data_IF_555938223598
#
_entry.id   IF_555938223598
#
_cell.length_a   1.000
_cell.length_b   1.000
_cell.length_c   1.000
_cell.angle_alpha   90.00
_cell.angle_beta   90.00
_cell.angle_gamma   90.00
#
_symmetry.space_group_name_H-M   'P 1'
#
loop_
_entity.id
_entity.type
_entity.pdbx_description
1 polymer ?
#
# COMPACT_ATOMS: atom_id res chain seq x y z
N UNK A 1 16.91 -19.09 -5.85
CA UNK A 1 17.22 -17.70 -4.97
C UNK A 1 17.35 -18.76 -3.11
N UNK A 2 19.02 -17.45 -3.17
CA UNK A 2 18.75 -18.10 -2.06
C UNK A 2 18.49 -16.70 -0.73
N UNK A 3 18.18 -17.50 0.34
CA UNK A 3 17.34 -16.50 1.24
C UNK A 3 18.57 -15.95 2.27
N UNK A 4 18.16 -14.56 2.72
CA UNK A 4 19.36 -13.81 3.32
C UNK A 4 20.31 -13.02 2.80
N UNK A 5 20.23 -13.11 1.37
CA UNK A 5 20.98 -11.80 -0.03
C UNK A 5 20.07 -10.18 0.34
N UNK A 6 19.22 -9.96 1.22
CA UNK A 6 18.70 -8.45 1.19
C UNK A 6 17.60 -8.41 0.35
N UNK A 7 17.08 -9.10 -0.71
CA UNK A 7 15.99 -9.09 -1.32
C UNK A 7 14.75 -8.33 -0.89
N UNK A 8 14.05 -7.98 0.24
CA UNK A 8 13.35 -7.01 0.89
C UNK A 8 13.87 -5.79 0.78
N UNK A 9 15.13 -5.77 0.89
CA UNK A 9 15.71 -4.14 0.96
C UNK A 9 15.60 -4.01 -0.62
N UNK A 10 16.06 -5.07 -1.38
CA UNK A 10 16.27 -4.49 -2.69
C UNK A 10 14.60 -4.23 -3.06
N UNK A 11 13.70 -4.74 -2.48
CA UNK A 11 12.78 -4.73 -3.61
C UNK A 11 11.87 -3.26 -3.15
N UNK A 12 12.41 -2.76 -1.63
CA UNK A 12 12.29 -1.40 -0.70
C UNK A 12 12.71 -0.28 -1.34
N UNK A 13 13.69 -0.46 -1.61
CA UNK A 13 14.45 0.92 -2.39
C UNK A 13 14.39 0.63 -3.78
N UNK A 14 13.77 -0.38 -4.50
CA UNK A 14 13.47 -0.22 -6.12
C UNK A 14 12.36 0.61 -5.95
N UNK A 15 11.53 0.50 -5.14
CA UNK A 15 9.44 1.03 -4.92
C UNK A 15 10.11 2.33 -4.71
N UNK A 16 11.31 2.90 -3.83
CA UNK A 16 11.62 4.50 -3.09
C UNK A 16 11.87 4.74 -4.87
N UNK A 17 12.87 4.30 -5.45
CA UNK A 17 13.50 4.77 -6.73
C UNK A 17 11.97 5.62 -7.70
N UNK A 18 11.19 4.22 -7.87
CA UNK A 18 10.05 4.51 -8.56
C UNK A 18 9.15 5.93 -8.28
N UNK A 19 9.13 5.93 -7.11
CA UNK A 19 8.44 7.06 -6.45
C UNK A 19 9.11 8.35 -6.47
N UNK A 20 10.72 8.51 -5.90
CA UNK A 20 11.40 9.67 -5.94
C UNK A 20 11.98 10.32 -7.19
N UNK A 21 12.66 9.29 -8.20
CA UNK A 21 13.46 9.44 -9.10
C UNK A 21 12.54 9.31 -10.30
N UNK A 22 11.86 8.65 -10.35
CA UNK A 22 10.71 8.59 -11.53
C UNK A 22 9.65 8.86 -11.57
N UNK A 23 9.30 9.26 -10.73
CA UNK A 23 8.00 10.72 -10.23
C UNK A 23 6.58 9.22 -10.71
N UNK A 24 6.72 8.26 -10.55
CA UNK A 24 5.91 7.50 -10.57
C UNK A 24 5.07 7.08 -9.66
N UNK A 25 3.78 8.00 -9.58
CA UNK A 25 2.83 8.48 -8.61
C UNK A 25 1.57 6.99 -7.93
N UNK A 26 1.86 6.15 -9.02
CA UNK A 26 0.98 4.67 -9.08
C UNK A 26 1.48 4.05 -8.01
N UNK A 27 0.24 3.91 -7.48
CA UNK A 27 0.29 2.90 -6.48
C UNK A 27 1.00 1.59 -6.85
N UNK A 28 1.87 0.91 -5.79
CA UNK A 28 1.97 -0.48 -5.91
C UNK A 28 1.64 -1.33 -5.00
N UNK A 29 1.52 -2.30 -5.11
CA UNK A 29 0.59 -3.59 -4.26
C UNK A 29 1.95 -4.28 -4.18
N UNK A 30 2.79 -4.82 -3.08
CA UNK A 30 2.80 -6.04 -2.55
C UNK A 30 2.20 -6.92 -1.77
N UNK A 31 2.34 -8.23 -1.93
CA UNK A 31 2.10 -9.62 -1.42
C UNK A 31 2.69 -10.37 -0.81
N UNK A 32 2.43 -10.37 0.48
CA UNK A 32 3.45 -11.60 1.59
C UNK A 32 2.76 -12.44 1.52
N UNK A 33 3.31 -13.89 2.70
CA UNK A 33 3.15 -14.38 3.36
C UNK A 33 2.59 -13.57 4.90
N UNK A 34 1.12 -14.19 5.80
CA UNK A 34 0.61 -13.13 6.27
C UNK A 34 1.65 -13.11 7.72
N UNK A 35 2.54 -14.40 8.01
CA UNK A 35 3.75 -14.58 8.96
C UNK A 35 4.72 -13.23 8.83
N UNK A 36 5.17 -12.60 7.60
CA UNK A 36 6.10 -11.66 7.16
C UNK A 36 5.56 -10.20 6.48
N UNK A 37 4.02 -10.41 7.06
CA UNK A 37 3.51 -8.62 7.11
C UNK A 37 4.63 -7.57 7.72
N UNK A 38 4.62 -8.06 8.94
CA UNK A 38 5.25 -7.15 10.30
C UNK A 38 6.78 -6.72 10.02
N UNK A 39 7.35 -7.61 9.26
CA UNK A 39 8.41 -7.85 9.05
C UNK A 39 9.10 -6.90 7.60
N UNK A 40 7.99 -7.12 6.49
CA UNK A 40 7.80 -6.15 5.25
C UNK A 40 7.21 -4.88 5.53
N UNK A 41 6.39 -4.49 6.50
CA UNK A 41 6.48 -3.22 6.68
C UNK A 41 7.55 -2.11 7.17
N UNK A 42 7.81 -3.22 8.78
CA UNK A 42 9.38 -2.48 8.89
C UNK A 42 10.57 -2.29 7.85
N UNK A 43 11.10 -3.05 7.04
CA UNK A 43 11.72 -2.93 6.32
C UNK A 43 11.14 -1.97 5.06
N UNK A 44 10.06 -1.78 4.53
CA UNK A 44 9.49 -0.58 3.50
C UNK A 44 9.87 0.63 4.62
N UNK A 45 8.81 0.58 5.96
CA UNK A 45 9.30 1.96 6.29
C UNK A 45 10.72 2.40 6.66
N UNK A 46 11.62 1.92 6.73
CA UNK A 46 12.78 1.90 7.43
C UNK A 46 13.71 2.04 5.83
N UNK A 47 13.33 1.37 4.81
CA UNK A 47 14.04 1.93 3.65
C UNK A 47 13.42 3.21 2.79
N UNK A 48 12.34 3.51 2.73
CA UNK A 48 11.32 4.78 2.21
C UNK A 48 11.48 5.85 3.45
N UNK A 49 11.40 5.33 4.70
CA UNK A 49 11.39 6.16 5.16
C UNK A 49 10.71 7.31 5.37
N UNK A 50 9.63 7.50 4.65
CA UNK A 50 8.07 8.32 4.82
C UNK A 50 6.72 7.02 5.21
N UNK A 51 6.57 6.83 6.18
CA UNK A 51 5.47 5.91 6.06
C UNK A 51 3.85 6.25 6.14
N UNK A 52 3.67 7.32 5.62
CA UNK A 52 2.77 8.44 5.56
C UNK A 52 2.30 7.64 4.29
N UNK A 53 3.27 7.11 3.29
CA UNK A 53 2.51 6.77 2.32
C UNK A 53 2.00 5.15 1.93
N UNK A 54 2.88 4.49 2.92
CA UNK A 54 2.35 2.75 3.15
C UNK A 54 0.97 2.43 3.89
N UNK A 55 0.23 1.76 3.27
CA UNK A 55 -0.76 1.23 4.13
C UNK A 55 -1.07 -0.16 4.07
N UNK A 56 -0.94 -1.03 5.21
CA UNK A 56 -0.84 -2.32 5.60
C UNK A 56 -2.28 -2.92 5.69
N UNK A 57 -2.71 -3.20 4.88
CA UNK A 57 -4.10 -3.78 4.67
C UNK A 57 -4.26 -5.20 4.88
N UNK A 58 -4.38 -6.11 6.29
CA UNK A 58 -4.44 -6.76 6.70
C UNK A 58 -5.29 -7.00 8.38
N UNK A 59 -5.35 -8.53 8.65
CA UNK A 59 -6.32 -8.72 9.58
C UNK A 59 -8.17 -8.92 9.40
N UNK A 60 -9.06 -8.86 10.23
CA UNK A 60 -10.04 -9.47 9.86
C UNK A 60 -11.26 -8.47 8.90
N UNK A 61 -11.88 -9.34 7.97
CA UNK A 61 -12.53 -8.47 7.21
C UNK A 61 -13.44 -6.76 7.66
N UNK A 62 -13.70 -7.00 9.13
CA UNK A 62 -13.98 -5.90 9.27
C UNK A 62 -13.43 -4.84 9.86
N UNK A 63 -11.70 -5.09 10.14
CA UNK A 63 -10.65 -3.85 10.19
C UNK A 63 -10.30 -4.04 8.50
N UNK A 64 -10.32 -4.85 7.60
CA UNK A 64 -9.95 -4.65 6.23
C UNK A 64 -11.28 -3.75 5.16
N UNK A 65 -12.26 -3.65 5.75
CA UNK A 65 -13.64 -2.62 5.42
C UNK A 65 -12.86 -1.49 5.71
N UNK A 66 -12.72 -1.08 7.08
CA UNK A 66 -12.63 0.13 8.11
C UNK A 66 -11.42 0.72 7.00
N UNK A 67 -10.04 0.19 6.71
CA UNK A 67 -9.03 0.31 5.86
C UNK A 67 -9.34 1.15 4.56
N UNK A 68 -10.53 0.40 4.10
CA UNK A 68 -11.01 0.81 2.82
C UNK A 68 -11.62 1.64 2.61
N UNK A 69 -12.26 2.52 3.46
CA UNK A 69 -13.40 3.03 3.53
C UNK A 69 -12.33 4.64 4.14
N UNK A 70 -11.02 4.68 4.76
CA UNK A 70 -10.32 5.53 5.36
C UNK A 70 -9.12 5.85 4.72
N UNK A 71 -8.24 4.81 4.48
CA UNK A 71 -7.02 4.78 4.09
C UNK A 71 -6.65 4.30 2.84
N UNK A 72 -7.69 3.74 1.96
CA UNK A 72 -7.13 3.67 0.68
C UNK A 72 -7.17 4.68 -0.62
N UNK A 73 -8.12 5.75 0.02
CA UNK A 73 -9.17 6.50 -1.15
C UNK A 73 -8.85 7.82 -0.69
N UNK A 74 -8.40 9.01 -0.93
CA UNK A 74 -9.05 10.87 -0.94
C UNK A 74 -9.84 10.77 -0.84
N UNK A 75 -10.27 11.48 0.62
CA UNK A 75 -11.76 11.67 0.79
C UNK A 75 -12.64 12.62 0.06
N UNK A 76 -13.95 12.62 -0.98
CA UNK A 76 -14.25 13.67 -1.48
C UNK A 76 -14.11 14.79 -1.20
N UNK A 77 -14.45 15.21 -0.26
CA UNK A 77 -14.09 16.72 0.32
C UNK A 77 -12.78 17.38 0.84
N UNK A 78 -11.47 16.28 0.14
CA UNK A 78 -10.13 16.55 0.33
C UNK A 78 -9.76 16.76 -1.32
N UNK A 79 -10.47 16.66 -1.91
CA UNK A 79 -10.55 17.16 -3.40
C UNK A 79 -11.65 18.16 -3.87
N UNK A 80 -11.25 19.00 -4.67
CA UNK A 80 -12.24 20.34 -5.40
C UNK A 80 -13.58 20.04 -5.93
N UNK A 81 -14.24 18.82 -5.09
CA UNK A 81 -15.97 18.29 -5.04
C UNK A 81 -16.00 17.58 -6.32
N UNK A 82 -15.11 17.33 -7.06
CA UNK A 82 -15.02 16.83 -8.26
C UNK A 82 -15.66 15.31 -8.34
N UNK A 83 -14.77 13.99 -7.16
CA UNK A 83 -15.52 13.11 -6.95
C UNK A 83 -16.25 12.34 -5.79
N UNK A 84 -17.92 12.14 -6.01
CA UNK A 84 -18.94 11.79 -4.62
C UNK A 84 -17.97 10.64 -3.95
N UNK A 85 -18.22 10.26 -3.07
CA UNK A 85 -17.51 8.80 -2.50
C UNK A 85 -18.56 7.40 -3.18
N UNK A 86 -19.26 8.14 -4.02
CA UNK A 86 -20.38 7.33 -4.60
C UNK A 86 -19.50 6.75 -6.22
N UNK A 87 -18.49 7.95 -6.52
CA UNK A 87 -17.65 7.49 -7.82
C UNK A 87 -17.12 6.12 -7.98
N UNK A 88 -17.14 5.90 -9.11
CA UNK A 88 -16.66 4.18 -9.69
C UNK A 88 -14.98 4.59 -9.44
N UNK A 89 -14.73 3.44 -9.04
CA UNK A 89 -13.52 2.99 -8.06
C UNK A 89 -12.26 3.59 -9.20
N UNK A 90 -12.65 3.99 -10.87
CA UNK A 90 -11.64 4.18 -11.51
C UNK A 90 -11.25 5.81 -11.60
N UNK A 91 -12.39 6.01 -11.02
CA UNK A 91 -12.57 7.81 -10.55
C UNK A 91 -12.21 8.24 -9.49
N UNK A 92 -11.85 7.28 -8.05
CA UNK A 92 -11.31 7.47 -7.32
C UNK A 92 -9.45 7.53 -7.34
N UNK A 93 -9.31 8.54 -6.25
CA UNK A 93 -7.39 8.50 -5.87
C UNK A 93 -7.02 8.19 -4.73
N UNK A 94 -6.27 7.16 -5.44
CA UNK A 94 -5.20 6.49 -3.81
C UNK A 94 -4.57 7.01 -2.98
N UNK A 95 -4.93 7.28 -2.26
CA UNK A 95 -4.68 7.72 -1.04
C UNK A 95 -2.78 7.40 -0.68
N UNK A 96 -2.34 6.08 -0.72
CA UNK A 96 -0.72 5.24 -0.87
C UNK A 96 -0.15 5.29 -1.59
N UNK A 97 1.04 4.82 -1.91
CA UNK A 97 1.71 4.34 -2.60
C UNK A 97 1.91 3.20 -2.82
N UNK A 98 1.93 2.46 -1.82
CA UNK A 98 2.15 1.33 -1.29
C UNK A 98 0.93 0.94 -0.90
N UNK A 99 0.38 -0.25 -1.03
CA UNK A 99 0.16 -1.31 -0.14
C UNK A 99 0.32 -2.56 0.05
N UNK A 100 0.76 -2.56 1.07
CA UNK A 100 1.31 -4.24 1.76
C UNK A 100 0.11 -5.32 2.27
N UNK A 101 0.00 -6.27 1.54
CA UNK A 101 -1.34 -7.10 2.20
C UNK A 101 -0.92 -8.53 2.07
N UNK A 102 -1.64 -9.59 2.73
CA UNK A 102 -1.50 -11.13 2.64
C UNK A 102 -1.83 -11.81 1.58
N UNK A 103 -1.74 -12.84 1.40
CA UNK A 103 -2.03 -13.60 0.11
C UNK A 103 -3.66 -14.11 0.78
N UNK A 104 -3.79 -13.84 1.60
CA UNK A 104 -5.07 -14.52 2.57
C UNK A 104 -6.29 -13.82 1.98
N UNK A 105 -5.81 -12.31 2.50
CA UNK A 105 -6.90 -11.24 2.47
C UNK A 105 -6.72 -10.92 1.12
N UNK A 106 -5.88 -10.32 0.13
CA UNK A 106 -5.88 -11.11 -1.36
C UNK A 106 -6.72 -11.48 -2.25
N UNK A 107 -7.44 -12.66 -1.52
CA UNK A 107 -7.79 -13.72 -2.67
C UNK A 107 -9.18 -13.56 -1.69
N UNK A 108 -9.28 -13.00 -0.47
CA UNK A 108 -11.00 -12.68 -0.13
C UNK A 108 -11.89 -11.90 -0.30
N UNK A 109 -11.09 -10.77 -0.84
CA UNK A 109 -11.59 -9.33 -1.12
C UNK A 109 -11.17 -8.86 -3.23
#
# INVERSE_FOLDING_TARGET
DEPGLGRTATVATFLKGLLEEFCLSRPSLVVAPQTSIDFWESEIGFWTGDTDAVVTYTGTPAARSTIADHELWLHPSSMDGKTAASAPLRHRVPKPLIVLTSYEAMASD
#
